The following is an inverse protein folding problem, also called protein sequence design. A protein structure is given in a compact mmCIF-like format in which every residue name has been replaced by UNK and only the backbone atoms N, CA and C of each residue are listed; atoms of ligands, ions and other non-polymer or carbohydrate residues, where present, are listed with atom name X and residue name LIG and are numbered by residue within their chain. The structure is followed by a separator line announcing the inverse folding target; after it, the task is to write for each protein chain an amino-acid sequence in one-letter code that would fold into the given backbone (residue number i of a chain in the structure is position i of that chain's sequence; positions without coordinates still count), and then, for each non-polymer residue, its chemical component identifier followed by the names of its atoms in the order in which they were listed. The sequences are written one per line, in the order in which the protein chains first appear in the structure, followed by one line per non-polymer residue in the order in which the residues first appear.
data_IF_628271417462
#
_entry.id   IF_628271417462
#
_cell.length_a   1.000
_cell.length_b   1.000
_cell.length_c   1.000
_cell.angle_alpha   90.00
_cell.angle_beta   90.00
_cell.angle_gamma   90.00
#
_symmetry.space_group_name_H-M   'P 1'
#
loop_
_entity.id
_entity.type
_entity.pdbx_description
1 polymer ?
#
# COMPACT_ATOMS: atom_id res chain seq x y z
N UNK A 1 34.09 -40.41 -18.62
CA UNK A 1 34.49 -39.86 -18.29
C UNK A 1 33.85 -38.52 -18.29
N UNK A 2 33.48 -38.10 -16.74
CA UNK A 2 32.51 -36.86 -16.37
C UNK A 2 33.51 -35.72 -16.77
N UNK A 3 32.37 -34.97 -17.27
CA UNK A 3 33.09 -33.38 -17.85
C UNK A 3 32.89 -32.91 -16.35
N UNK A 4 33.83 -32.46 -15.95
CA UNK A 4 34.13 -31.85 -14.13
C UNK A 4 34.19 -30.43 -14.32
N UNK A 5 33.44 -29.65 -15.35
CA UNK A 5 33.44 -28.44 -15.35
C UNK A 5 31.90 -28.33 -13.94
N UNK A 6 33.01 -27.76 -13.12
CA UNK A 6 32.72 -27.07 -11.65
C UNK A 6 31.57 -25.33 -12.43
N UNK A 7 30.51 -25.88 -12.48
CA UNK A 7 29.40 -24.28 -12.63
C UNK A 7 29.56 -23.39 -11.46
N UNK A 8 30.52 -21.88 -11.65
CA UNK A 8 30.55 -21.32 -10.14
C UNK A 8 30.31 -20.13 -10.94
N UNK A 9 29.68 -19.29 -9.85
CA UNK A 9 29.26 -18.08 -10.45
C UNK A 9 30.68 -16.60 -10.33
N UNK A 10 30.36 -15.63 -10.81
CA UNK A 10 31.53 -14.35 -11.11
C UNK A 10 31.68 -13.52 -9.57
N UNK A 11 32.90 -13.32 -9.05
CA UNK A 11 32.46 -12.37 -8.00
C UNK A 11 32.34 -10.92 -8.81
N UNK A 12 32.20 -9.78 -7.40
CA UNK A 12 31.76 -8.11 -8.05
C UNK A 12 33.13 -7.46 -7.07
N UNK A 13 33.66 -6.79 -7.93
CA UNK A 13 34.50 -5.90 -7.58
C UNK A 13 33.81 -4.78 -6.37
N UNK A 14 34.29 -4.61 -5.44
CA UNK A 14 34.21 -3.78 -4.64
C UNK A 14 34.45 -1.90 -5.58
N UNK A 15 33.67 -1.48 -6.35
CA UNK A 15 34.10 -0.10 -6.61
C UNK A 15 34.52 1.45 -5.27
N UNK A 16 34.51 0.95 -4.27
CA UNK A 16 34.60 1.62 -2.84
C UNK A 16 33.33 1.48 -2.18
N UNK A 17 33.11 1.41 -0.93
CA UNK A 17 32.04 0.88 -0.12
C UNK A 17 30.68 0.11 -0.97
N UNK A 18 30.66 -0.35 -2.49
CA UNK A 18 29.79 -0.73 -3.12
C UNK A 18 29.62 -1.94 -2.65
N UNK A 19 29.32 -2.36 -0.98
CA UNK A 19 29.17 -3.90 -0.94
C UNK A 19 27.57 -4.46 -0.79
N UNK A 20 26.76 -3.37 -0.28
CA UNK A 20 25.00 -3.06 -0.61
C UNK A 20 24.72 -3.29 -1.84
N UNK A 21 25.08 -2.82 -2.91
CA UNK A 21 25.19 -2.80 -4.02
C UNK A 21 25.80 -4.52 -5.01
N UNK A 22 26.72 -4.87 -4.53
CA UNK A 22 27.19 -6.22 -4.87
C UNK A 22 26.57 -7.23 -4.16
N UNK A 23 25.42 -7.05 -2.81
CA UNK A 23 25.26 -7.74 -2.47
C UNK A 23 23.53 -8.10 -2.99
N UNK A 24 22.92 -7.04 -3.81
CA UNK A 24 21.72 -7.39 -4.31
C UNK A 24 21.88 -7.41 -5.70
N UNK A 25 23.02 -7.13 -6.34
CA UNK A 25 23.27 -7.63 -7.67
C UNK A 25 23.15 -9.37 -7.79
N UNK A 26 24.19 -9.74 -6.72
CA UNK A 26 24.66 -11.45 -6.55
C UNK A 26 23.08 -11.77 -6.48
N UNK A 27 21.97 -11.07 -5.67
CA UNK A 27 20.83 -12.02 -5.30
C UNK A 27 19.51 -12.27 -6.58
N UNK A 28 19.83 -10.71 -7.19
CA UNK A 28 18.75 -10.33 -8.36
C UNK A 28 18.85 -11.28 -9.67
N UNK A 29 20.59 -12.00 -9.93
CA UNK A 29 21.12 -12.61 -10.66
C UNK A 29 20.60 -14.38 -10.71
N UNK A 30 20.49 -13.96 -9.24
CA UNK A 30 19.87 -15.63 -8.45
C UNK A 30 18.60 -15.62 -8.66
N UNK A 31 17.77 -15.06 -9.29
CA UNK A 31 16.13 -15.04 -8.82
C UNK A 31 16.06 -15.66 -10.64
N UNK A 32 15.77 -16.69 -11.17
CA UNK A 32 15.94 -17.15 -12.38
C UNK A 32 14.50 -16.36 -12.73
N UNK A 33 13.32 -16.11 -12.69
CA UNK A 33 12.04 -15.39 -12.76
C UNK A 33 12.22 -13.66 -12.99
N UNK A 34 13.24 -13.38 -12.33
CA UNK A 34 13.49 -12.05 -12.53
C UNK A 34 14.34 -11.61 -13.61
N UNK A 35 15.57 -12.59 -14.08
CA UNK A 35 16.66 -12.53 -15.35
C UNK A 35 15.44 -13.13 -16.66
N UNK A 36 14.44 -14.37 -16.56
CA UNK A 36 13.33 -14.47 -17.05
C UNK A 36 12.62 -12.83 -17.81
N UNK A 37 12.16 -12.41 -16.95
CA UNK A 37 11.49 -11.07 -16.81
C UNK A 37 12.51 -10.45 -17.75
N UNK A 38 13.94 -9.57 -17.56
CA UNK A 38 14.46 -8.81 -17.81
C UNK A 38 15.02 -9.48 -19.72
N UNK A 39 15.45 -10.59 -19.89
CA UNK A 39 15.05 -11.33 -21.41
C UNK A 39 14.08 -10.56 -22.04
N UNK A 40 12.81 -10.44 -21.55
CA UNK A 40 11.83 -10.54 -22.16
C UNK A 40 11.17 -9.07 -22.47
N UNK A 41 11.74 -8.00 -21.37
CA UNK A 41 11.64 -6.84 -21.14
C UNK A 41 13.10 -6.12 -22.37
N UNK A 42 13.99 -6.48 -22.08
CA UNK A 42 15.31 -6.06 -22.68
C UNK A 42 16.33 -7.31 -22.93
N UNK A 43 15.93 -8.14 -24.24
CA UNK A 43 16.69 -9.04 -25.05
C UNK A 43 18.09 -8.63 -25.09
N UNK A 44 19.05 -9.11 -24.96
CA UNK A 44 20.54 -9.07 -25.30
C UNK A 44 20.77 -9.77 -26.44
N UNK A 45 21.66 -9.10 -27.12
CA UNK A 45 21.91 -9.65 -28.83
C UNK A 45 22.64 -11.10 -28.52
N UNK A 46 22.15 -12.08 -29.34
CA UNK A 46 23.17 -12.73 -29.56
C UNK A 46 24.86 -12.59 -29.78
N UNK A 47 25.65 -13.71 -28.67
CA UNK A 47 27.02 -13.63 -28.88
C UNK A 47 27.55 -13.12 -30.56
N UNK A 48 27.76 -11.84 -31.06
CA UNK A 48 28.32 -11.53 -32.55
C UNK A 48 27.24 -11.09 -33.09
N UNK A 49 26.22 -10.78 -32.83
CA UNK A 49 25.61 -9.91 -33.41
C UNK A 49 25.48 -8.30 -33.15
N UNK A 50 25.00 -7.63 -34.08
CA UNK A 50 24.93 -6.59 -33.48
C UNK A 50 23.30 -6.28 -32.42
N UNK A 51 23.03 -5.59 -31.60
CA UNK A 51 21.42 -5.95 -31.01
C UNK A 51 20.30 -4.89 -32.07
N UNK A 52 19.34 -5.70 -32.45
CA UNK A 52 18.36 -5.15 -33.14
C UNK A 52 18.11 -3.94 -32.50
N UNK A 53 17.67 -2.45 -33.36
CA UNK A 53 17.65 -1.07 -32.81
C UNK A 53 16.49 -1.37 -32.23
N UNK A 54 16.67 -1.65 -30.51
CA UNK A 54 15.58 -1.05 -29.79
C UNK A 54 15.09 0.05 -29.88
N UNK A 55 13.75 0.36 -30.02
CA UNK A 55 13.66 2.26 -30.24
C UNK A 55 13.06 2.46 -28.90
N UNK A 56 12.66 1.36 -27.96
CA UNK A 56 12.38 1.76 -26.63
C UNK A 56 14.03 2.32 -25.58
N UNK A 57 14.66 2.48 -26.13
CA UNK A 57 15.62 3.28 -25.15
C UNK A 57 16.12 3.38 -23.73
N UNK A 58 16.15 1.82 -23.52
CA UNK A 58 15.95 0.84 -21.80
C UNK A 58 17.44 1.38 -21.52
N UNK A 59 17.68 2.33 -21.31
CA UNK A 59 19.22 2.70 -21.06
C UNK A 59 19.71 1.93 -19.55
N UNK A 60 18.94 2.07 -18.45
CA UNK A 60 19.34 1.47 -17.33
C UNK A 60 19.03 -0.30 -17.16
N UNK A 61 17.89 -0.47 -17.56
CA UNK A 61 17.14 -1.94 -17.65
C UNK A 61 18.38 -2.59 -18.62
N UNK A 62 18.81 -2.38 -19.92
CA UNK A 62 19.95 -3.29 -20.37
C UNK A 62 21.18 -3.32 -19.67
N UNK A 63 21.42 -2.29 -19.56
CA UNK A 63 22.82 -2.27 -18.67
C UNK A 63 23.04 -3.84 -17.08
N UNK A 64 21.52 -3.73 -16.72
CA UNK A 64 21.34 -4.11 -15.74
C UNK A 64 21.31 -5.49 -16.15
N UNK A 65 20.66 -5.74 -16.61
CA UNK A 65 20.59 -7.27 -17.80
C UNK A 65 21.64 -8.02 -18.22
N UNK A 66 22.81 -6.79 -18.91
CA UNK A 66 24.05 -7.40 -19.23
C UNK A 66 24.83 -7.84 -17.77
N UNK A 67 25.07 -6.83 -16.99
CA UNK A 67 25.53 -6.96 -15.57
C UNK A 67 25.13 -8.55 -14.76
N UNK A 68 23.74 -8.50 -14.82
CA UNK A 68 23.39 -9.76 -14.28
C UNK A 68 23.31 -11.00 -14.98
N UNK A 69 23.19 -11.31 -16.53
CA UNK A 69 23.50 -11.82 -17.12
C UNK A 69 25.05 -12.31 -17.13
N UNK A 70 26.28 -11.50 -16.49
CA UNK A 70 27.80 -11.47 -16.39
C UNK A 70 27.87 -12.74 -15.19
N UNK A 71 27.05 -12.67 -14.36
CA UNK A 71 26.74 -13.17 -12.81
C UNK A 71 26.37 -14.49 -12.86
N UNK A 72 25.32 -14.77 -13.85
CA UNK A 72 24.64 -15.89 -13.94
C UNK A 72 25.84 -16.99 -13.73
N UNK A 73 25.71 -18.21 -13.27
CA UNK A 73 26.55 -19.83 -13.06
C UNK A 73 27.09 -19.96 -14.40
N UNK A 74 27.72 -20.15 -14.72
CA UNK A 74 28.90 -20.53 -15.77
C UNK A 74 29.83 -21.80 -15.09
N UNK A 75 30.66 -22.33 -16.47
CA UNK A 75 31.23 -23.05 -16.00
C UNK A 75 33.10 -22.17 -15.76
N UNK A 76 33.36 -22.93 -14.65
CA UNK A 76 34.81 -22.16 -13.97
C UNK A 76 35.78 -21.25 -15.02
N UNK A 77 35.85 -22.12 -16.30
CA UNK A 77 37.22 -22.09 -16.65
C UNK A 77 36.52 -20.94 -17.65
N UNK A 78 35.34 -20.37 -17.78
CA UNK A 78 34.71 -19.00 -18.53
C UNK A 78 34.57 -17.66 -17.53
N UNK A 79 34.77 -17.86 -16.58
CA UNK A 79 35.02 -16.85 -15.45
C UNK A 79 36.38 -16.34 -15.47
N UNK A 80 36.31 -14.80 -16.38
CA UNK A 80 37.90 -14.31 -16.69
C UNK A 80 38.46 -13.20 -15.58
N UNK A 81 37.43 -12.87 -14.59
CA UNK A 81 37.68 -12.39 -13.28
C UNK A 81 36.31 -12.06 -12.74
N UNK A 82 36.44 -11.15 -11.49
CA UNK A 82 35.52 -10.52 -11.19
C UNK A 82 34.70 -9.43 -11.98
N UNK A 83 33.41 -9.63 -11.76
CA UNK A 83 32.88 -8.47 -12.91
C UNK A 83 32.80 -6.91 -12.06
N UNK A 84 33.05 -6.05 -12.83
CA UNK A 84 33.14 -4.43 -12.69
C UNK A 84 31.91 -3.77 -13.39
N UNK A 85 30.56 -3.72 -12.56
CA UNK A 85 29.86 -3.12 -12.47
C UNK A 85 29.65 -1.40 -12.82
N UNK A 86 30.99 -1.14 -13.77
CA UNK A 86 31.11 0.32 -13.27
C UNK A 86 30.31 1.76 -14.29
N UNK A 87 29.47 0.83 -15.72
CA UNK A 87 28.53 1.51 -16.40
C UNK A 87 27.30 1.63 -15.64
N UNK A 88 27.01 0.41 -14.80
CA UNK A 88 25.51 0.20 -14.02
C UNK A 88 25.72 1.48 -12.62
N UNK A 89 26.71 1.50 -12.06
CA UNK A 89 27.20 2.50 -10.93
C UNK A 89 27.34 3.91 -11.79
N UNK A 90 27.62 4.21 -12.80
CA UNK A 90 27.77 5.30 -13.60
C UNK A 90 26.08 6.19 -13.79
N UNK A 91 25.56 4.77 -14.48
CA UNK A 91 23.61 5.24 -14.91
C UNK A 91 22.69 5.69 -13.34
N UNK A 92 23.34 4.84 -12.24
CA UNK A 92 22.27 5.13 -10.92
C UNK A 92 23.24 6.50 -10.44
N UNK A 93 24.74 7.10 -10.45
CA UNK A 93 25.26 7.88 -10.39
C UNK A 93 24.35 9.27 -10.85
N UNK A 94 23.62 9.23 -11.91
CA UNK A 94 23.11 10.12 -12.94
C UNK A 94 21.46 10.34 -11.94
N UNK A 95 21.16 9.22 -11.64
CA UNK A 95 19.67 9.37 -11.30
C UNK A 95 20.08 10.04 -9.54
N UNK A 96 20.45 9.80 -8.72
CA UNK A 96 20.36 9.91 -7.14
C UNK A 96 21.90 10.30 -7.08
N UNK A 97 22.10 11.58 -6.65
CA UNK A 97 23.32 12.10 -5.65
C UNK A 97 24.23 11.68 -4.94
N UNK A 98 23.04 11.03 -4.03
CA UNK A 98 23.52 10.14 -2.72
C UNK A 98 24.37 8.94 -2.93
N UNK A 99 23.74 8.11 -4.39
CA UNK A 99 25.13 7.18 -4.93
C UNK A 99 26.35 7.87 -5.31
N UNK A 100 26.64 9.01 -5.47
CA UNK A 100 28.33 9.94 -6.10
C UNK A 100 29.32 9.62 -4.42
N UNK A 101 30.19 8.86 -4.86
CA UNK A 101 31.32 9.40 -4.24
C UNK A 101 31.57 8.38 -2.67
N UNK A 102 31.45 7.44 -2.48
CA UNK A 102 31.46 6.26 -2.18
C UNK A 102 30.95 6.01 -0.11
N UNK A 103 29.80 6.50 -0.37
CA UNK A 103 29.42 6.59 0.60
C UNK A 103 28.90 4.29 1.02
N UNK A 104 28.77 4.22 2.01
CA UNK A 104 27.82 3.19 2.56
C UNK A 104 26.43 3.65 3.00
N UNK A 105 25.68 2.80 1.99
CA UNK A 105 23.93 2.79 1.41
C UNK A 105 23.31 1.70 2.20
N UNK A 106 21.97 1.58 1.96
CA UNK A 106 20.92 0.67 2.11
C UNK A 106 20.85 -0.30 1.46
N UNK A 107 20.73 -1.68 1.26
CA UNK A 107 20.64 -2.40 0.28
C UNK A 107 19.32 -2.83 -0.01
N UNK A 108 18.36 -2.15 0.55
CA UNK A 108 16.73 -2.17 0.89
C UNK A 108 16.30 -1.06 -0.32
N UNK A 109 16.87 -0.01 0.00
CA UNK A 109 16.83 1.76 -0.99
C UNK A 109 17.28 1.32 -2.32
N UNK A 110 18.50 0.77 -2.09
CA UNK A 110 18.92 0.27 -3.76
C UNK A 110 18.45 -1.12 -4.56
N UNK A 111 17.29 -1.63 -3.83
CA UNK A 111 16.40 -2.87 -4.24
C UNK A 111 15.46 -2.41 -5.04
N UNK A 112 14.55 -0.78 -4.02
CA UNK A 112 13.35 -0.22 -4.27
C UNK A 112 14.29 0.52 -5.65
N UNK A 113 15.39 1.14 -5.52
CA UNK A 113 15.46 2.10 -6.80
C UNK A 113 15.71 1.60 -8.16
N UNK A 114 16.47 0.35 -7.92
CA UNK A 114 16.36 -1.02 -9.57
C UNK A 114 15.13 -1.01 -9.75
N UNK A 115 13.94 -1.53 -9.32
CA UNK A 115 12.75 -1.80 -9.50
C UNK A 115 12.50 -0.70 -10.03
N UNK A 116 12.29 1.31 -9.14
CA UNK A 116 11.98 2.09 -9.62
C UNK A 116 12.37 2.07 -11.54
N UNK A 117 13.33 2.72 -11.73
CA UNK A 117 14.13 2.86 -12.92
C UNK A 117 13.73 1.80 -13.87
N UNK A 118 13.77 0.70 -13.44
CA UNK A 118 13.50 -0.11 -14.83
C UNK A 118 11.58 -0.19 -14.65
N UNK A 119 10.81 0.22 -13.96
CA UNK A 119 9.74 0.32 -14.51
C UNK A 119 9.14 1.56 -15.24
N UNK A 120 9.88 2.73 -14.58
CA UNK A 120 9.96 4.09 -15.11
C UNK A 120 10.73 3.67 -16.68
N UNK A 121 11.61 3.21 -17.15
CA UNK A 121 12.06 2.91 -18.23
C UNK A 121 10.88 2.06 -19.04
N UNK A 122 10.57 1.10 -18.36
CA UNK A 122 9.63 0.31 -19.08
C UNK A 122 8.18 1.09 -19.14
N UNK A 123 7.82 1.69 -18.23
CA UNK A 123 6.33 2.66 -18.48
C UNK A 123 6.18 3.55 -19.37
N UNK A 124 7.84 4.55 -19.87
CA UNK A 124 7.73 4.89 -21.16
C UNK A 124 7.64 4.56 -22.05
N UNK A 125 8.23 3.01 -22.69
CA UNK A 125 7.91 2.02 -23.81
C UNK A 125 6.61 1.84 -23.91
N UNK A 126 5.53 1.56 -22.91
CA UNK A 126 4.33 1.61 -23.19
C UNK A 126 3.76 2.59 -24.00
N UNK A 127 2.44 2.48 -24.60
CA UNK A 127 1.57 3.28 -25.29
C UNK A 127 0.81 3.67 -24.67
N UNK A 128 0.39 5.11 -24.31
CA UNK A 128 -0.74 5.59 -23.28
C UNK A 128 -2.20 5.43 -23.33
N UNK A 129 -2.34 3.84 -22.94
CA UNK A 129 -3.64 3.41 -23.11
C UNK A 129 -4.75 4.40 -22.35
N UNK A 130 -6.18 4.36 -23.14
CA UNK A 130 -7.20 4.52 -22.47
C UNK A 130 -7.97 4.12 -21.71
N UNK A 131 -8.99 4.49 -20.55
CA UNK A 131 -9.46 3.57 -19.58
C UNK A 131 -10.17 2.20 -20.66
N UNK A 132 -10.85 2.74 -21.49
CA UNK A 132 -11.55 1.57 -22.87
C UNK A 132 -10.45 0.82 -23.17
N UNK A 133 -9.34 0.98 -23.54
CA UNK A 133 -8.29 0.49 -24.38
C UNK A 133 -7.89 -1.29 -22.97
N UNK A 134 -8.36 -0.87 -22.08
CA UNK A 134 -8.43 -2.20 -21.20
C UNK A 134 -9.54 -3.28 -20.87
N UNK A 135 -10.44 -2.98 -21.42
CA UNK A 135 -11.66 -3.69 -22.02
C UNK A 135 -11.16 -4.62 -23.25
N UNK A 136 -10.69 -4.03 -23.88
CA UNK A 136 -10.11 -4.93 -25.30
C UNK A 136 -9.04 -5.07 -25.58
N UNK A 137 -8.22 -4.73 -24.79
CA UNK A 137 -6.72 -5.44 -25.07
C UNK A 137 -6.02 -6.38 -23.62
N UNK A 138 -5.61 -7.75 -24.68
CA UNK A 138 -5.45 -8.12 -23.22
C UNK A 138 -4.21 -7.44 -22.36
N UNK A 139 -4.08 -7.83 -20.98
CA UNK A 139 -3.19 -7.31 -19.87
C UNK A 139 -2.24 -7.46 -20.19
N UNK A 140 -1.06 -6.14 -19.95
CA UNK A 140 0.20 -6.55 -20.00
C UNK A 140 0.74 -7.68 -19.78
N UNK A 141 1.65 -8.39 -20.48
CA UNK A 141 2.14 -9.56 -20.43
C UNK A 141 3.04 -10.24 -19.68
N UNK A 142 4.30 -8.71 -19.49
CA UNK A 142 4.77 -8.65 -18.53
C UNK A 142 4.65 -7.45 -17.42
N UNK A 143 4.23 -8.23 -16.41
CA UNK A 143 4.58 -7.59 -14.71
C UNK A 143 6.28 -8.10 -14.53
N UNK A 144 6.66 -6.78 -13.69
CA UNK A 144 8.05 -7.27 -13.00
C UNK A 144 7.83 -8.10 -11.68
N UNK A 145 8.38 -9.53 -11.52
CA UNK A 145 7.77 -10.87 -10.91
C UNK A 145 7.76 -10.56 -9.35
N UNK A 146 8.95 -9.37 -9.16
CA UNK A 146 8.43 -8.94 -7.51
C UNK A 146 7.75 -8.47 -7.15
N UNK A 147 6.60 -7.67 -7.72
CA UNK A 147 5.43 -6.70 -7.75
C UNK A 147 4.10 -7.83 -6.71
N UNK A 148 4.27 -7.50 -5.57
CA UNK A 148 2.55 -8.19 -4.91
C UNK A 148 1.72 -7.25 -4.89
N UNK A 149 0.74 -7.66 -4.65
CA UNK A 149 -0.21 -6.75 -4.49
C UNK A 149 -1.00 -6.98 -2.38
N UNK A 150 -0.76 -5.86 -1.73
CA UNK A 150 -1.68 -6.02 -0.55
C UNK A 150 -3.10 -5.27 -0.40
N UNK A 151 -3.67 -5.43 0.63
CA UNK A 151 -5.08 -4.94 0.94
C UNK A 151 -4.81 -4.88 2.17
N UNK A 152 -5.18 -3.62 2.31
CA UNK A 152 -6.00 -3.25 4.16
C UNK A 152 -7.20 -3.23 4.17
N UNK A 153 -7.80 -3.55 5.31
CA UNK A 153 -9.09 -4.01 5.48
C UNK A 153 -9.17 -3.28 6.94
N UNK A 154 -10.12 -2.35 6.73
CA UNK A 154 -10.31 -1.13 8.13
C UNK A 154 -11.98 -1.73 8.86
N UNK A 155 -11.76 -2.54 10.29
CA UNK A 155 -13.63 -2.72 10.56
C UNK A 155 -13.99 -1.82 11.88
N UNK A 156 -14.93 -1.18 11.99
CA UNK A 156 -14.98 -0.21 13.51
C UNK A 156 -15.51 -1.22 14.25
N UNK A 157 -14.91 -1.31 15.37
CA UNK A 157 -14.86 -2.06 16.59
C UNK A 157 -16.53 -2.20 17.28
N UNK A 158 -17.03 -0.90 16.59
CA UNK A 158 -18.25 -0.43 17.48
C UNK A 158 -19.47 -1.18 16.69
N UNK A 159 -19.33 -0.35 15.38
CA UNK A 159 -20.64 -0.84 14.13
C UNK A 159 -20.34 -1.96 13.31
N UNK A 160 -19.07 -2.83 13.40
CA UNK A 160 -18.61 -3.38 12.21
C UNK A 160 -18.40 -3.20 11.06
N UNK A 161 -19.00 -1.91 10.50
CA UNK A 161 -18.72 -2.10 9.19
C UNK A 161 -17.28 -1.72 8.75
N UNK A 162 -16.95 -1.96 7.83
CA UNK A 162 -15.78 -1.82 6.85
C UNK A 162 -15.52 -0.86 6.55
N UNK A 163 -14.43 0.06 6.55
CA UNK A 163 -14.12 1.16 5.29
C UNK A 163 -13.65 0.36 3.90
N UNK A 164 -13.75 0.87 3.06
CA UNK A 164 -13.34 0.36 1.17
C UNK A 164 -12.20 0.19 1.72
N UNK A 165 -11.95 -1.07 0.97
CA UNK A 165 -10.60 -1.93 1.14
C UNK A 165 -9.75 -1.40 0.17
N UNK A 166 -8.27 -0.50 0.49
CA UNK A 166 -7.32 0.16 -0.68
C UNK A 166 -6.55 -0.84 -0.35
N UNK A 167 -5.86 -0.74 -1.88
CA UNK A 167 -4.84 -2.07 -2.09
C UNK A 167 -3.25 -0.86 -2.58
N UNK A 168 -2.24 -2.12 -2.42
CA UNK A 168 -1.35 -1.04 -2.84
C UNK A 168 -0.12 -2.52 -3.26
N UNK A 169 0.88 -1.86 -3.93
CA UNK A 169 1.90 -2.71 -4.58
C UNK A 169 3.04 -2.43 -3.79
N UNK A 170 3.65 -3.82 -3.86
CA UNK A 170 5.12 -3.61 -3.02
C UNK A 170 5.35 -4.88 -3.71
N UNK A 171 7.06 -4.06 -3.02
CA UNK A 171 8.21 -5.16 -3.66
C UNK A 171 8.58 -6.39 -3.17
N UNK A 172 8.41 -5.52 -1.21
CA UNK A 172 9.27 -6.44 -0.40
C UNK A 172 7.73 -6.80 0.95
N UNK A 173 8.02 -6.92 1.90
CA UNK A 173 7.30 -7.29 2.99
C UNK A 173 8.66 -6.51 4.09
N UNK A 174 8.39 -5.45 4.36
CA UNK A 174 9.02 -4.86 5.82
C UNK A 174 8.08 -5.38 6.53
N UNK A 175 9.31 -6.33 7.48
CA UNK A 175 8.84 -7.22 8.49
C UNK A 175 9.79 -6.92 10.11
N UNK A 176 9.03 -6.83 11.05
CA UNK A 176 9.33 -6.54 12.33
C UNK A 176 9.89 -7.74 12.90
N UNK A 177 11.04 -7.10 14.07
CA UNK A 177 11.88 -8.83 14.53
C UNK A 177 11.11 -8.67 15.99
N UNK A 178 10.36 -7.31 16.21
CA UNK A 178 9.29 -7.90 18.07
C UNK A 178 8.22 -7.25 17.45
N UNK A 179 7.07 -7.90 18.36
CA UNK A 179 5.93 -7.29 18.25
C UNK A 179 5.78 -6.05 19.29
N UNK A 180 6.86 -5.74 20.10
CA UNK A 180 6.79 -4.48 20.66
C UNK A 180 8.07 -3.44 20.28
N UNK A 181 8.05 -2.97 20.22
CA UNK A 181 9.33 -1.48 20.21
C UNK A 181 10.17 -1.54 21.39
N UNK A 182 10.28 -2.82 22.50
CA UNK A 182 10.81 -2.51 23.52
C UNK A 182 11.92 -3.50 23.37
N UNK A 183 12.52 -4.57 22.02
CA UNK A 183 13.99 -5.19 22.24
C UNK A 183 14.12 -6.44 23.08
N UNK A 184 12.70 -7.13 24.06
CA UNK A 184 12.77 -7.88 24.59
C UNK A 184 12.16 -8.76 23.86
N UNK A 185 11.41 -8.85 23.21
CA UNK A 185 10.91 -10.37 22.95
C UNK A 185 10.91 -10.60 21.53
N UNK A 186 12.15 -10.63 20.52
CA UNK A 186 12.68 -10.73 19.42
C UNK A 186 12.28 -12.02 19.20
N UNK A 187 12.08 -12.18 17.69
CA UNK A 187 10.85 -13.05 17.21
C UNK A 187 12.29 -14.35 16.71
N UNK A 188 11.85 -15.88 17.35
CA UNK A 188 13.18 -16.46 16.85
C UNK A 188 12.80 -17.25 15.31
N UNK A 189 11.65 -17.36 14.73
CA UNK A 189 11.43 -17.38 13.58
C UNK A 189 10.75 -16.92 12.72
N UNK A 190 11.05 -16.67 11.01
CA UNK A 190 10.50 -15.69 10.01
C UNK A 190 9.05 -15.64 10.35
N UNK A 191 8.51 -16.77 10.83
CA UNK A 191 7.23 -16.91 10.52
C UNK A 191 6.12 -16.17 11.55
N UNK A 192 6.70 -15.90 12.52
CA UNK A 192 6.52 -15.32 13.73
C UNK A 192 6.25 -13.75 12.92
N UNK A 193 7.14 -13.17 12.42
CA UNK A 193 7.91 -12.08 12.31
C UNK A 193 6.60 -11.91 10.98
N UNK A 194 6.57 -12.81 9.71
CA UNK A 194 5.20 -12.58 9.05
C UNK A 194 3.69 -13.06 9.44
N UNK A 195 3.45 -13.89 10.45
CA UNK A 195 2.30 -13.58 11.15
C UNK A 195 2.12 -12.60 11.92
N UNK A 196 3.21 -11.91 12.47
CA UNK A 196 2.50 -11.02 12.96
C UNK A 196 2.38 -9.01 12.07
N UNK A 197 2.79 -9.28 10.83
CA UNK A 197 2.80 -8.26 9.59
C UNK A 197 1.40 -8.55 9.29
N UNK A 198 0.92 -9.51 8.88
CA UNK A 198 -0.80 -10.12 8.86
C UNK A 198 -1.49 -10.12 10.12
N UNK A 199 -1.28 -9.52 11.40
CA UNK A 199 -1.92 -9.73 12.50
C UNK A 199 -2.86 -8.83 12.68
N UNK A 200 -3.99 -9.08 13.18
CA UNK A 200 -5.12 -7.50 13.42
C UNK A 200 -4.10 -6.90 14.61
N UNK A 201 -4.26 -5.31 14.03
CA UNK A 201 -4.09 -4.61 15.29
C UNK A 201 -5.29 -3.48 15.55
N UNK A 202 -5.35 -3.08 16.43
CA UNK A 202 -6.65 -1.95 16.75
C UNK A 202 -5.40 -0.57 16.56
N UNK A 203 -6.55 0.32 16.03
CA UNK A 203 -6.27 1.62 15.62
C UNK A 203 -7.15 2.64 16.42
N UNK A 204 -6.74 3.46 17.22
CA UNK A 204 -7.86 4.50 18.13
C UNK A 204 -7.80 5.65 17.42
N UNK A 205 -8.84 6.25 16.89
CA UNK A 205 -9.34 7.89 16.66
C UNK A 205 -9.52 8.05 15.07
N UNK A 206 -10.04 6.25 14.86
CA UNK A 206 -10.29 6.80 13.60
C UNK A 206 -12.02 6.92 13.27
N UNK A 207 -12.23 7.90 12.02
CA UNK A 207 -13.46 8.59 12.28
C UNK A 207 -14.50 7.16 11.49
N UNK A 208 -15.16 7.39 12.25
CA UNK A 208 -16.52 5.83 11.41
C UNK A 208 -17.86 6.99 10.93
N UNK A 209 -17.68 6.83 10.11
CA UNK A 209 -19.46 7.67 9.16
C UNK A 209 -20.86 6.42 9.24
N UNK A 210 -20.87 5.64 9.93
CA UNK A 210 -22.35 5.19 10.11
C UNK A 210 -22.13 5.24 11.50
N UNK A 211 -21.29 5.03 12.46
CA UNK A 211 -21.28 5.64 14.22
C UNK A 211 -21.37 6.88 13.89
N UNK A 212 -21.15 7.74 13.05
CA UNK A 212 -21.57 9.16 13.20
C UNK A 212 -23.36 9.61 12.81
N UNK A 213 -23.43 8.50 11.59
CA UNK A 213 -24.98 9.19 11.31
C UNK A 213 -25.81 8.05 12.43
N UNK A 214 -25.39 7.39 12.55
CA UNK A 214 -26.59 6.41 14.18
C UNK A 214 -26.80 8.02 14.86
N UNK A 215 -25.25 8.38 15.62
CA UNK A 215 -25.64 8.87 16.56
C UNK A 215 -26.48 10.65 16.69
N UNK A 216 -25.98 11.07 15.19
CA UNK A 216 -27.18 11.94 14.67
C UNK A 216 -28.59 11.14 14.58
N UNK A 217 -29.10 10.37 13.92
CA UNK A 217 -30.23 9.64 14.28
C UNK A 217 -30.87 9.41 15.53
N UNK A 218 -30.16 8.91 16.53
CA UNK A 218 -30.51 9.19 17.88
C UNK A 218 -30.83 10.23 18.37
N UNK A 219 -30.09 11.09 18.14
CA UNK A 219 -30.44 12.83 18.64
C UNK A 219 -31.60 13.60 17.37
N UNK A 220 -31.80 13.05 16.14
CA UNK A 220 -33.36 13.46 16.12
C UNK A 220 -34.51 12.76 16.44
N UNK A 221 -34.18 11.51 16.74
CA UNK A 221 -35.10 9.97 17.03
C UNK A 221 -35.47 11.24 18.67
N UNK A 222 -34.99 11.62 19.75
CA UNK A 222 -35.19 11.97 20.80
C UNK A 222 -36.15 13.24 20.38
N UNK A 223 -35.49 14.31 19.84
CA UNK A 223 -36.02 15.26 19.32
C UNK A 223 -37.67 14.91 18.81
N UNK A 224 -37.77 14.14 17.79
CA UNK A 224 -39.38 13.63 17.32
C UNK A 224 -40.11 13.50 18.46
N UNK A 225 -39.76 12.45 19.18
CA UNK A 225 -40.19 12.08 20.78
C UNK A 225 -40.83 13.32 21.80
N UNK A 226 -40.09 13.97 21.70
CA UNK A 226 -39.98 14.95 22.49
C UNK A 226 -41.32 16.08 21.80
N UNK A 227 -40.98 16.26 20.27
CA UNK A 227 -41.91 17.09 19.74
C UNK A 227 -43.27 16.51 19.49
N UNK A 228 -43.72 14.98 19.25
CA UNK A 228 -44.48 14.23 19.56
C UNK A 228 -46.29 14.80 20.17
N UNK A 229 -45.63 14.94 21.50
CA UNK A 229 -46.17 15.12 23.10
C UNK A 229 -46.72 16.79 22.72
N UNK A 230 -47.66 17.20 22.21
CA UNK A 230 -48.75 18.51 22.80
C UNK A 230 -49.31 18.95 22.15
N UNK A 231 -49.39 20.50 21.65
CA UNK A 231 -50.12 21.42 20.64
C UNK A 231 -49.67 21.23 19.41
N UNK A 232 -49.77 21.12 18.34
CA UNK A 232 -49.18 20.80 17.07
C UNK A 232 -49.65 22.41 16.54
N UNK A 233 -49.87 23.13 17.00
CA UNK A 233 -50.25 24.59 16.80
C UNK A 233 -49.07 25.40 17.36
N UNK A 234 -48.94 25.23 18.33
CA UNK A 234 -47.76 25.79 19.24
C UNK A 234 -46.48 25.98 18.87
N UNK A 235 -46.09 27.42 19.12
CA UNK A 235 -44.82 27.29 17.94
C UNK A 235 -43.60 27.18 19.68
N UNK A 236 -42.61 26.21 19.00
CA UNK A 236 -41.33 26.12 20.52
C UNK A 236 -40.19 26.24 20.11
N UNK A 237 -39.53 26.36 20.31
CA UNK A 237 -37.93 26.25 20.94
C UNK A 237 -37.00 24.96 20.07
N UNK A 238 -37.00 24.71 18.79
CA UNK A 238 -35.98 23.65 18.12
C UNK A 238 -35.01 23.48 18.45
N UNK A 239 -33.78 22.61 19.66
CA UNK A 239 -32.28 22.74 19.30
C UNK A 239 -32.27 22.49 18.16
N UNK A 240 -30.87 23.17 17.99
CA UNK A 240 -30.11 22.58 17.31
C UNK A 240 -29.57 20.77 16.95
N UNK A 241 -29.16 20.12 16.03
CA UNK A 241 -29.14 18.97 15.36
C UNK A 241 -27.67 18.70 16.30
N UNK A 242 -26.54 19.50 16.94
CA UNK A 242 -25.55 19.56 17.04
C UNK A 242 -25.34 20.22 18.62
N UNK A 243 -24.31 19.78 19.72
CA UNK A 243 -24.22 20.37 20.65
C UNK A 243 -23.42 21.82 20.38
N UNK A 244 -24.38 23.11 21.46
CA UNK A 244 -24.21 24.20 20.98
C UNK A 244 -24.58 25.38 19.81
N UNK A 245 -25.34 24.56 18.80
CA UNK A 245 -26.34 25.22 18.25
C UNK A 245 -27.09 26.13 18.89
N UNK A 246 -27.36 27.16 17.63
CA UNK A 246 -28.48 27.99 17.91
C UNK A 246 -30.01 27.20 18.05
N UNK A 247 -31.12 27.28 18.92
CA UNK A 247 -32.55 26.97 19.29
C UNK A 247 -33.12 28.32 18.38
N UNK A 248 -33.94 27.05 17.55
CA UNK A 248 -35.27 28.00 16.21
C UNK A 248 -36.27 28.12 16.95
N UNK A 249 -37.14 29.25 16.62
CA UNK A 249 -38.33 29.16 17.29
C UNK A 249 -39.58 28.89 15.87
N UNK A 250 -40.43 27.90 16.05
CA UNK A 250 -40.82 26.93 14.73
C UNK A 250 -42.10 26.70 15.31
N UNK A 251 -43.11 26.38 14.47
CA UNK A 251 -43.98 26.01 14.62
C UNK A 251 -43.82 24.22 14.96
N UNK A 252 -44.28 23.70 16.22
CA UNK A 252 -44.34 22.36 16.35
C UNK A 252 -44.42 21.17 15.17
N UNK A 253 -45.50 20.91 14.40
CA UNK A 253 -46.01 20.39 13.63
C UNK A 253 -45.19 20.21 12.38
N UNK A 254 -44.43 21.60 12.02
CA UNK A 254 -43.69 21.53 11.24
C UNK A 254 -42.32 20.99 11.49
N UNK A 255 -41.95 21.42 12.63
CA UNK A 255 -40.58 20.71 13.04
C UNK A 255 -40.93 19.54 13.10
N UNK A 256 -41.41 18.87 13.77
CA UNK A 256 -41.92 17.56 13.99
C UNK A 256 -41.78 16.36 12.14
N UNK A 257 -42.45 17.17 11.37
CA UNK A 257 -42.72 16.74 9.82
C UNK A 257 -41.11 16.87 9.61
N UNK A 258 -40.59 18.10 9.79
CA UNK A 258 -39.18 17.99 8.96
C UNK A 258 -38.23 16.72 9.57
N UNK A 259 -38.26 16.70 11.46
CA UNK A 259 -37.28 15.92 12.04
C UNK A 259 -37.52 14.44 11.16
N UNK A 260 -38.54 13.84 11.31
CA UNK A 260 -39.31 12.52 11.13
C UNK A 260 -38.61 12.44 9.12
N UNK A 261 -38.68 13.49 8.43
CA UNK A 261 -38.25 13.21 7.14
C UNK A 261 -36.58 13.38 6.85
N UNK A 262 -36.22 14.01 8.13
CA UNK A 262 -34.69 13.73 8.53
C UNK A 262 -34.35 12.20 8.43
N UNK A 263 -34.80 11.75 9.58
CA UNK A 263 -35.20 10.42 10.14
C UNK A 263 -35.25 9.37 9.57
N UNK A 264 -35.78 8.94 8.22
CA UNK A 264 -36.44 8.68 7.16
C UNK A 264 -35.11 8.69 6.38
N UNK A 265 -34.47 9.83 5.46
CA UNK A 265 -33.72 9.81 4.89
C UNK A 265 -32.44 9.36 5.22
N UNK A 266 -32.09 9.91 6.47
CA UNK A 266 -31.33 8.64 7.01
C UNK A 266 -31.05 7.34 7.23
N UNK A 267 -32.07 7.01 7.97
CA UNK A 267 -32.69 5.29 7.73
C UNK A 267 -32.65 4.28 6.16
N UNK A 268 -32.88 5.46 5.32
CA UNK A 268 -32.53 4.77 4.02
C UNK A 268 -31.23 4.76 3.43
N UNK A 269 -30.24 5.93 4.02
CA UNK A 269 -28.94 5.88 4.08
C UNK A 269 -28.02 4.60 4.27
N UNK A 270 -28.64 4.29 5.80
CA UNK A 270 -27.72 3.37 6.29
C UNK A 270 -28.01 2.12 6.13
N UNK A 271 -29.65 1.64 5.65
CA UNK A 271 -30.13 0.33 4.85
C UNK A 271 -29.09 0.05 3.73
N UNK A 272 -28.84 0.93 2.77
CA UNK A 272 -27.85 0.97 1.45
C UNK A 272 -26.73 0.64 1.56
N UNK A 273 -26.15 0.42 3.04
CA UNK A 273 -24.81 0.14 3.29
C UNK A 273 -24.34 -1.45 3.03
N UNK A 274 -23.84 -1.99 2.13
CA UNK A 274 -23.26 -3.39 2.19
C UNK A 274 -22.65 -4.28 3.25
N UNK A 275 -22.54 -3.43 4.07
CA UNK A 275 -21.26 -4.14 5.49
C UNK A 275 -20.46 -3.01 5.26
N UNK A 276 -20.40 -2.04 4.39
CA UNK A 276 -19.15 -0.69 3.93
C UNK A 276 -19.83 0.37 4.38
N UNK A 277 -18.97 0.99 5.06
CA UNK A 277 -18.82 2.72 5.90
C UNK A 277 -18.39 3.41 4.80
N UNK A 278 -19.14 3.48 3.30
CA UNK A 278 -18.59 4.01 2.20
C UNK A 278 -19.64 5.66 2.13
N UNK A 279 -20.09 5.84 3.19
CA UNK A 279 -20.91 7.19 3.38
C UNK A 279 -19.65 8.46 3.21
N UNK A 280 -19.99 9.13 2.34
CA UNK A 280 -19.46 10.50 2.08
C UNK A 280 -19.88 11.85 3.08
N UNK A 281 -18.98 11.87 3.55
CA UNK A 281 -19.89 12.93 4.77
C UNK A 281 -18.87 13.98 4.92
N UNK A 282 -18.32 14.00 3.47
CA UNK A 282 -16.75 15.20 3.19
C UNK A 282 -17.65 15.56 2.32
N UNK A 283 -18.63 15.30 1.26
CA UNK A 283 -18.26 16.09 -0.44
C UNK A 283 -20.47 15.69 -0.39
N UNK A 284 -20.20 15.38 -1.89
CA UNK A 284 -21.54 15.54 -2.67
C UNK A 284 -22.51 13.87 -2.04
N UNK A 285 -22.33 13.50 -1.30
CA UNK A 285 -22.96 12.55 -0.25
C UNK A 285 -24.73 12.90 -0.25
N UNK A 286 -24.68 13.99 -1.01
CA UNK A 286 -26.56 14.88 -0.22
C UNK A 286 -26.80 14.71 -2.11
N UNK A 287 -27.92 15.02 -2.43
CA UNK A 287 -28.35 15.33 -3.82
C UNK A 287 -28.55 16.78 -3.66
N UNK A 288 -29.11 17.77 -4.98
CA UNK A 288 -29.22 18.98 -4.63
C UNK A 288 -30.57 19.52 -4.30
N UNK A 289 -31.20 18.23 -4.34
CA UNK A 289 -32.90 18.32 -3.87
C UNK A 289 -32.17 18.39 -2.25
N UNK A 290 -32.04 17.18 -1.62
CA UNK A 290 -31.72 17.07 -0.29
C UNK A 290 -31.29 18.26 0.38
N UNK A 291 -30.50 18.99 -0.41
CA UNK A 291 -29.20 19.77 -0.38
C UNK A 291 -30.11 21.26 0.24
N UNK A 292 -30.96 21.38 -1.06
CA UNK A 292 -32.15 22.24 -1.19
C UNK A 292 -33.35 22.24 0.01
N UNK A 293 -33.71 21.04 0.21
CA UNK A 293 -34.73 21.07 1.42
C UNK A 293 -34.14 21.05 2.71
N UNK A 294 -33.29 20.80 3.15
CA UNK A 294 -32.68 21.79 4.50
C UNK A 294 -32.30 22.59 4.54
N UNK A 295 -31.87 23.40 3.25
CA UNK A 295 -31.75 25.14 3.57
C UNK A 295 -33.02 25.54 3.06
N UNK A 296 -34.28 24.84 2.72
CA UNK A 296 -35.14 25.96 2.77
C UNK A 296 -35.84 25.98 4.35
N UNK A 297 -35.63 24.68 4.44
CA UNK A 297 -36.39 24.43 6.18
C UNK A 297 -35.35 24.62 7.41
N UNK A 298 -34.12 25.46 6.92
CA UNK A 298 -33.19 25.79 8.01
C UNK A 298 -32.68 24.69 8.86
N UNK A 299 -32.98 23.49 8.42
CA UNK A 299 -32.05 22.20 8.97
C UNK A 299 -30.59 22.56 8.83
N UNK A 300 -30.18 21.87 9.87
CA UNK A 300 -28.54 22.09 9.55
C UNK A 300 -27.98 21.03 9.03
N UNK A 301 -27.13 21.03 8.20
CA UNK A 301 -26.61 19.64 7.22
C UNK A 301 -25.78 18.93 7.85
N UNK A 302 -26.34 17.69 7.71
CA UNK A 302 -26.03 16.53 8.70
C UNK A 302 -24.41 16.46 8.11
N UNK A 303 -23.58 16.89 7.28
CA UNK A 303 -21.94 17.30 7.36
C UNK A 303 -21.71 18.04 8.32
N UNK A 304 -22.17 18.53 8.79
CA UNK A 304 -21.59 19.48 9.83
C UNK A 304 -21.90 19.04 11.02
N UNK A 305 -22.08 17.88 10.80
CA UNK A 305 -21.90 16.79 12.60
C UNK A 305 -21.12 16.88 13.19
N UNK A 306 -20.73 16.83 14.26
CA UNK A 306 -19.61 16.14 15.18
C UNK A 306 -19.34 14.60 14.44
N UNK A 307 -18.83 14.54 14.47
CA UNK A 307 -17.67 13.23 13.69
C UNK A 307 -17.20 12.55 14.74
N UNK A 308 -17.76 11.03 15.13
CA UNK A 308 -17.75 10.10 15.68
C UNK A 308 -16.33 9.30 15.45
N UNK A 309 -15.28 9.03 16.40
CA UNK A 309 -14.02 8.55 16.16
C UNK A 309 -14.33 7.18 17.14
N UNK A 310 -13.91 6.27 16.37
CA UNK A 310 -13.74 5.16 17.40
C UNK A 310 -12.40 3.93 17.03
N UNK A 311 -12.30 3.02 17.87
CA UNK A 311 -11.23 2.19 17.56
C UNK A 311 -11.63 1.00 16.29
N UNK A 312 -10.36 0.83 15.07
CA UNK A 312 -10.87 0.22 14.13
C UNK A 312 -10.24 -0.74 14.29
N UNK A 313 -10.53 -2.19 14.23
CA UNK A 313 -9.69 -2.86 13.73
C UNK A 313 -8.53 -3.11 12.08
N UNK A 314 -7.63 -3.10 12.41
CA UNK A 314 -6.89 -2.94 10.96
C UNK A 314 -6.14 -4.47 10.68
N UNK A 315 -6.41 -4.91 9.30
CA UNK A 315 -5.99 -6.05 8.80
C UNK A 315 -5.16 -6.23 7.54
N UNK A 316 -3.72 -6.19 7.22
CA UNK A 316 -3.03 -5.98 6.20
C UNK A 316 -3.21 -7.73 5.21
N UNK A 317 -3.63 -8.11 4.46
CA UNK A 317 -3.80 -9.43 3.31
C UNK A 317 -2.68 -9.22 2.17
N UNK A 318 -2.39 -10.25 1.72
CA UNK A 318 -1.63 -10.33 0.32
C UNK A 318 -2.82 -10.87 -0.57
N UNK A 319 -3.40 -10.03 -1.27
CA UNK A 319 -4.42 -10.19 -2.42
C UNK A 319 -3.86 -11.39 -3.43
N UNK A 320 -2.19 -10.65 -3.78
CA UNK A 320 -1.94 -11.04 -5.09
C UNK A 320 -0.06 -11.15 -4.73
N UNK A 321 0.10 -12.84 -4.57
CA UNK A 321 1.62 -13.16 -4.09
C UNK A 321 2.22 -12.69 -5.40
N UNK A 322 3.28 -11.86 -5.08
CA UNK A 322 4.51 -11.68 -6.30
C UNK A 322 5.11 -13.56 -6.26
N UNK A 323 5.77 -13.51 -7.82
CA UNK A 323 6.73 -15.01 -8.47
C UNK A 323 8.13 -14.89 -7.34
N UNK A 324 8.43 -13.40 -7.30
CA UNK A 324 9.64 -13.97 -5.96
C UNK A 324 9.19 -12.73 -5.04
N UNK A 325 9.13 -13.50 -4.08
CA UNK A 325 8.76 -12.59 -3.00
C UNK A 325 10.51 -12.25 -2.06
N UNK A 326 10.08 -10.88 -1.51
CA UNK A 326 11.41 -10.65 -1.16
C UNK A 326 10.57 -10.00 0.40
N UNK A 327 11.54 -10.51 1.24
CA UNK A 327 11.52 -9.98 2.94
C UNK A 327 12.60 -8.60 3.14
N UNK A 328 11.77 -7.93 3.83
CA UNK A 328 12.73 -7.15 4.52
C UNK A 328 12.54 -7.11 5.93
N UNK A 329 13.63 -7.38 6.95
CA UNK A 329 13.68 -7.77 8.21
C UNK A 329 14.12 -6.17 8.72
N UNK A 330 13.55 -5.78 9.14
CA UNK A 330 13.79 -4.33 10.22
C UNK A 330 14.54 -5.00 11.35
N UNK A 331 15.95 -4.49 10.72
CA UNK A 331 17.06 -4.88 12.10
C UNK A 331 17.19 -3.20 12.96
N UNK A 332 17.03 -2.32 12.49
CA UNK A 332 16.75 -1.04 12.88
C UNK A 332 15.87 -0.80 14.00
N UNK A 333 15.80 -0.45 15.32
CA UNK A 333 14.13 -0.25 16.25
C UNK A 333 15.11 0.82 17.12
N UNK A 334 13.74 1.93 17.03
CA UNK A 334 13.80 2.79 17.50
C UNK A 334 13.47 2.87 19.04
N UNK A 335 14.75 3.00 20.14
CA UNK A 335 14.16 2.42 22.10
C UNK A 335 15.08 3.68 22.52
N UNK A 336 14.22 4.35 23.24
CA UNK A 336 15.01 5.19 24.19
C UNK A 336 15.44 6.51 23.75
N UNK A 337 14.45 6.99 22.60
CA UNK A 337 15.45 8.48 21.67
C UNK A 337 16.58 8.07 20.48
N UNK A 338 17.07 6.71 20.54
CA UNK A 338 18.33 6.04 19.76
C UNK A 338 17.94 4.79 18.81
N UNK A 339 18.43 4.79 17.90
CA UNK A 339 18.62 3.70 16.46
C UNK A 339 19.05 2.48 17.19
N UNK A 340 18.65 1.32 17.61
CA UNK A 340 19.42 0.40 18.16
C UNK A 340 19.81 -0.61 16.64
N UNK A 341 20.34 -1.79 16.34
CA UNK A 341 20.50 -2.55 15.89
C UNK A 341 20.39 -3.83 16.85
N UNK A 342 19.50 -4.73 16.21
CA UNK A 342 18.98 -5.99 16.34
C UNK A 342 19.98 -7.15 15.94
N UNK A 343 20.72 -8.07 15.87
CA UNK A 343 21.70 -8.97 15.74
C UNK A 343 21.29 -10.33 16.16
N UNK A 344 19.89 -10.01 16.56
CA UNK A 344 19.22 -11.82 16.54
C UNK A 344 19.42 -12.21 14.97
N UNK A 345 19.63 -13.60 15.54
CA UNK A 345 19.24 -14.75 14.34
C UNK A 345 18.07 -15.15 14.59
N UNK A 346 18.04 -15.13 13.19
CA UNK A 346 15.99 -15.12 12.54
C UNK A 346 16.30 -16.48 12.11
N UNK A 347 15.92 -17.85 12.67
CA UNK A 347 15.87 -18.99 12.20
C UNK A 347 14.87 -18.81 10.68
N UNK A 348 15.03 -19.43 9.34
CA UNK A 348 14.15 -19.28 8.29
C UNK A 348 14.47 -20.13 7.85
N UNK A 349 12.96 -21.26 6.89
CA UNK A 349 13.24 -22.02 6.11
C UNK A 349 14.02 -22.63 4.83
N UNK A 350 14.14 -23.37 4.53
CA UNK A 350 14.36 -23.46 2.99
C UNK A 350 12.96 -23.39 2.01
N UNK A 351 12.32 -23.95 2.34
CA UNK A 351 10.77 -23.88 1.90
C UNK A 351 9.26 -23.38 2.79
N UNK A 352 8.77 -22.11 2.33
CA UNK A 352 7.82 -21.74 3.28
C UNK A 352 6.49 -21.87 2.44
N UNK A 353 5.68 -22.24 3.62
CA UNK A 353 4.17 -22.78 3.64
C UNK A 353 3.48 -21.53 4.15
N UNK A 354 2.45 -21.27 3.16
CA UNK A 354 1.51 -20.28 4.22
C UNK A 354 -0.30 -21.60 4.46
N UNK A 355 -0.31 -21.93 5.61
CA UNK A 355 -1.05 -22.67 6.14
C UNK A 355 -1.54 -21.71 7.66
#
# INVERSE_FOLDING_TARGET
MADGSTTTVAGLRNLGNTCYFNAVLQALASCARFMDHLRKVSPLAPDGEEPEADDRCLAFTSVLHHTLNELAPRPHAMIGGPVEPYELNEQLGKSIKGFRGGRQQDAEEWFQLIMELCEDEYKKTQPKRSLFDLIELPPAESTNPFYGLSGTLLECTRCHMRKPMWTDRFLDLKLSLCASMDGRHVFSHLRESWRHYTSKERIDGVECTNCTLRALMEVVKEQCDALAAGDPMAFVDVPSLWEGGETRNVLRADALEWRQALLDTLNARLATTNSVCDLDMDGTGWNKDESHWLAVNGIEDPRTCRRTYTEFARHVRLMRCPDVLSFHINRNVFLQDAMVKLDSYLRFEAALSAH
#
